data_IF_008461435882
#
_entry.id   IF_008461435882
#
_cell.length_a   1.000
_cell.length_b   1.000
_cell.length_c   1.000
_cell.angle_alpha   90.00
_cell.angle_beta   90.00
_cell.angle_gamma   90.00
#
_symmetry.space_group_name_H-M   'P 1'
#
loop_
_entity.id
_entity.type
_entity.pdbx_description
1 polymer ?
#
# COMPACT_ATOMS: atom_id res chain seq x y z
N UNK A 1 -4.85 1.86 8.89
CA UNK A 1 -5.60 2.62 9.58
C UNK A 1 -7.12 3.42 9.47
N UNK A 2 -7.47 3.87 8.51
CA UNK A 2 -8.70 4.21 8.41
C UNK A 2 -9.84 3.06 7.26
N UNK A 3 -8.85 2.21 6.70
CA UNK A 3 -9.67 0.83 6.63
C UNK A 3 -10.24 -0.13 7.31
N UNK A 4 -9.19 -0.30 8.56
CA UNK A 4 -8.84 -1.35 9.21
C UNK A 4 -10.18 -0.78 10.70
N UNK A 5 -10.11 0.76 10.77
CA UNK A 5 -11.25 1.18 11.94
C UNK A 5 -12.68 1.29 11.06
N UNK A 6 -12.97 0.78 9.71
CA UNK A 6 -14.02 0.91 8.79
C UNK A 6 -14.31 2.00 8.58
N UNK A 7 -13.85 3.15 8.33
CA UNK A 7 -14.49 4.59 8.43
C UNK A 7 -14.31 5.37 6.93
N UNK A 8 -13.95 4.19 5.88
CA UNK A 8 -14.17 4.28 4.97
C UNK A 8 -14.58 5.50 4.28
N UNK A 9 -15.81 6.28 4.45
CA UNK A 9 -16.19 7.12 4.24
C UNK A 9 -15.66 8.44 4.49
N UNK A 10 -14.25 8.62 5.15
CA UNK A 10 -14.04 9.96 5.17
C UNK A 10 -12.48 9.74 4.02
N UNK A 11 -12.51 8.74 3.34
CA UNK A 11 -11.69 8.86 2.13
C UNK A 11 -12.32 9.26 0.94
N UNK A 12 -13.62 9.53 0.75
CA UNK A 12 -14.25 9.94 -0.61
C UNK A 12 -14.19 11.57 -0.30
N UNK A 13 -14.27 11.34 -1.12
CA UNK A 13 -14.08 13.54 -2.03
C UNK A 13 -15.54 13.91 -1.75
N UNK A 14 -15.28 15.19 -1.10
CA UNK A 14 -16.65 15.73 -0.87
C UNK A 14 -17.51 15.94 -1.88
N UNK A 15 -17.15 16.30 -3.11
CA UNK A 15 -17.83 16.67 -3.95
C UNK A 15 -18.63 15.25 -4.35
N UNK A 16 -18.35 14.07 -4.53
CA UNK A 16 -19.17 12.80 -4.78
C UNK A 16 -20.28 13.11 -3.61
N UNK A 17 -20.41 13.53 -2.64
CA UNK A 17 -21.62 13.76 -1.66
C UNK A 17 -21.77 12.24 -1.21
N UNK A 18 -23.37 12.51 -1.86
CA UNK A 18 -23.91 10.84 -1.43
C UNK A 18 -23.79 9.68 -2.77
N UNK A 19 -23.09 10.20 -3.83
CA UNK A 19 -23.43 9.49 -4.98
C UNK A 19 -22.50 8.30 -4.86
N UNK A 20 -21.96 7.46 -3.90
CA UNK A 20 -21.48 6.38 -4.63
C UNK A 20 -21.96 5.18 -3.52
N UNK A 21 -21.72 4.09 -3.80
CA UNK A 21 -21.65 2.80 -3.61
C UNK A 21 -20.66 2.25 -2.52
N UNK A 22 -21.24 2.04 -1.16
CA UNK A 22 -20.49 1.19 -0.44
C UNK A 22 -19.62 0.52 -0.23
N UNK A 23 -19.96 -0.32 -1.65
CA UNK A 23 -19.15 -1.78 -1.71
C UNK A 23 -17.89 -1.59 -2.75
N UNK A 24 -18.60 -0.64 -3.43
CA UNK A 24 -17.37 -0.17 -4.83
C UNK A 24 -16.42 0.74 -4.20
N UNK A 25 -16.49 1.45 -2.98
CA UNK A 25 -15.65 1.94 -2.39
C UNK A 25 -15.08 1.10 -1.30
N UNK A 26 -15.11 0.39 -0.77
CA UNK A 26 -14.35 -0.54 0.16
C UNK A 26 -13.69 -1.78 -1.32
N UNK A 27 -13.85 -2.11 -2.54
CA UNK A 27 -13.38 -2.72 -3.16
C UNK A 27 -12.48 -1.94 -3.87
N UNK A 28 -12.66 -0.78 -4.00
CA UNK A 28 -11.73 0.50 -4.94
C UNK A 28 -10.76 1.08 -3.51
N UNK A 29 -10.56 0.70 -2.60
CA UNK A 29 -9.91 0.66 -1.46
C UNK A 29 -8.83 -0.87 -1.22
N UNK A 30 -9.20 -1.60 -1.46
CA UNK A 30 -8.34 -2.44 -1.53
C UNK A 30 -7.58 -2.78 -2.69
N UNK A 31 -8.19 -2.34 -3.99
CA UNK A 31 -7.58 -2.30 -4.76
C UNK A 31 -6.11 -1.46 -4.65
N UNK A 32 -6.90 0.18 -4.20
CA UNK A 32 -5.41 0.93 -4.15
C UNK A 32 -4.50 0.55 -3.24
N UNK A 33 -4.83 0.17 -1.87
CA UNK A 33 -4.08 -0.58 -1.53
C UNK A 33 -3.05 -1.83 -1.53
N UNK A 34 -3.49 -2.83 -2.78
CA UNK A 34 -2.60 -3.60 -3.09
C UNK A 34 -1.66 -3.10 -4.13
N UNK A 35 -2.01 -1.71 -4.87
CA UNK A 35 -1.33 -1.31 -5.59
C UNK A 35 0.06 -0.68 -5.03
N UNK A 36 -0.12 0.14 -3.57
CA UNK A 36 0.14 1.28 -3.03
C UNK A 36 1.30 0.07 -2.18
N UNK A 37 1.69 -1.31 -2.21
CA UNK A 37 2.33 -1.79 -1.42
C UNK A 37 3.73 -1.31 -1.36
N UNK A 38 4.51 -1.84 -0.37
CA UNK A 38 5.80 -1.43 -0.16
C UNK A 38 6.78 -2.03 -1.13
N UNK A 39 6.64 -3.46 -1.40
CA UNK A 39 7.54 -4.36 -1.58
C UNK A 39 6.91 -4.51 -3.23
N UNK A 40 7.96 -3.76 -4.45
CA UNK A 40 7.55 -3.72 -6.07
C UNK A 40 6.72 -4.91 -6.23
N UNK A 41 7.02 -6.28 -5.77
CA UNK A 41 6.81 -7.38 -5.92
C UNK A 41 5.59 -8.12 -5.94
N UNK A 42 5.03 -7.17 -4.61
CA UNK A 42 3.87 -7.64 -4.39
C UNK A 42 2.51 -6.69 -5.24
N UNK A 43 3.05 -5.70 -5.54
CA UNK A 43 2.17 -5.07 -6.59
C UNK A 43 1.45 -5.76 -7.81
N UNK A 44 -0.05 -5.63 -8.11
CA UNK A 44 -0.41 -6.28 -9.40
C UNK A 44 -0.48 -5.17 -10.69
N UNK A 45 -0.22 -6.62 -11.45
CA UNK A 45 -0.08 -6.28 -12.45
C UNK A 45 -1.23 -5.45 -13.16
N UNK A 46 -0.91 -4.08 -13.95
CA UNK A 46 -2.11 -3.33 -14.64
C UNK A 46 -3.20 -4.20 -15.48
N UNK A 47 -2.94 -5.45 -16.02
CA UNK A 47 -4.03 -6.42 -16.50
C UNK A 47 -4.67 -7.02 -15.37
N UNK A 48 -3.87 -6.99 -14.15
CA UNK A 48 -4.94 -7.99 -13.28
C UNK A 48 -5.80 -6.55 -12.81
N UNK A 49 -5.11 -5.37 -12.05
CA UNK A 49 -5.96 -4.57 -11.93
C UNK A 49 -7.38 -3.85 -12.31
N UNK A 50 -7.22 -4.18 -14.16
CA UNK A 50 -8.11 -3.86 -14.92
C UNK A 50 -9.55 -5.15 -14.63
N UNK A 51 -9.31 -6.17 -14.64
CA UNK A 51 -9.51 -7.35 -14.24
C UNK A 51 -10.37 -7.60 -12.78
N UNK A 52 -9.63 -7.24 -11.93
CA UNK A 52 -10.30 -6.76 -10.24
C UNK A 52 -11.50 -5.59 -10.38
N UNK A 53 -11.03 -4.43 -11.50
CA UNK A 53 -11.93 -3.64 -11.32
C UNK A 53 -13.25 -3.91 -12.41
N UNK A 54 -13.53 -4.49 -13.06
CA UNK A 54 -14.20 -5.70 -14.03
C UNK A 54 -15.10 -6.35 -13.37
N UNK A 55 -14.77 -7.00 -12.01
CA UNK A 55 -15.21 -7.74 -10.83
C UNK A 55 -14.92 -8.69 -10.90
N UNK A 56 -13.57 -9.26 -11.24
CA UNK A 56 -13.14 -10.51 -11.23
C UNK A 56 -11.46 -10.48 -10.47
N UNK A 57 -11.57 -11.80 -9.09
CA UNK A 57 -10.23 -11.81 -8.91
C UNK A 57 -9.46 -11.09 -7.30
N UNK A 58 -10.39 -9.83 -7.13
CA UNK A 58 -10.38 -9.71 -6.34
C UNK A 58 -10.17 -10.28 -4.46
N UNK A 59 -11.49 -10.84 -4.58
CA UNK A 59 -11.54 -11.50 -3.33
C UNK A 59 -10.17 -12.22 -2.72
N UNK A 60 -9.83 -12.87 -3.68
CA UNK A 60 -8.69 -14.28 -3.48
C UNK A 60 -7.55 -13.75 -3.79
N UNK A 61 -7.21 -12.31 -4.21
CA UNK A 61 -5.90 -11.51 -4.54
C UNK A 61 -6.20 -10.57 -3.06
N UNK A 62 -7.05 -10.46 -2.55
CA UNK A 62 -7.19 -9.52 -1.32
C UNK A 62 -6.66 -10.36 0.23
N UNK A 63 -7.28 -11.91 -0.31
CA UNK A 63 -7.08 -12.68 0.64
C UNK A 63 -5.61 -13.16 1.36
N UNK A 64 -5.06 -13.26 -0.25
CA UNK A 64 -3.53 -13.65 -0.61
C UNK A 64 -2.62 -12.66 0.06
N UNK A 65 -2.90 -11.62 0.24
CA UNK A 65 -2.43 -10.48 0.56
C UNK A 65 -1.84 -10.12 1.92
N UNK A 66 -3.44 -10.70 2.73
CA UNK A 66 -2.93 -10.46 4.19
C UNK A 66 -2.77 -11.56 5.20
N UNK A 67 -2.53 -12.41 4.38
CA UNK A 67 -1.72 -13.47 4.77
C UNK A 67 -0.14 -13.61 5.11
N UNK A 68 0.28 -12.34 4.45
CA UNK A 68 1.66 -12.27 4.76
C UNK A 68 2.11 -10.93 5.66
N UNK A 69 1.06 -10.41 6.49
CA UNK A 69 1.29 -9.46 7.64
C UNK A 69 1.95 -9.94 8.84
N UNK A 70 2.07 -11.48 8.86
CA UNK A 70 2.34 -11.77 10.18
C UNK A 70 3.92 -11.87 10.21
N UNK A 71 4.78 -10.71 11.01
CA UNK A 71 5.56 -10.46 11.07
C UNK A 71 6.87 -12.08 11.30
N UNK A 72 6.98 -12.66 10.41
CA UNK A 72 8.44 -13.70 10.27
C UNK A 72 9.92 -12.87 10.20
N UNK A 73 9.95 -12.12 11.52
CA UNK A 73 11.50 -12.38 11.72
C UNK A 73 12.18 -13.43 10.73
N UNK A 74 12.76 -12.36 9.70
CA UNK A 74 13.80 -13.64 9.34
C UNK A 74 15.22 -12.50 8.87
N UNK A 75 15.78 -12.51 9.78
CA UNK A 75 16.91 -12.55 9.81
C UNK A 75 17.95 -12.03 8.86
N UNK A 76 18.54 -11.05 9.58
CA UNK A 76 20.22 -10.29 8.79
C UNK A 76 20.76 -11.90 7.89
N UNK A 77 21.33 -11.50 7.10
CA UNK A 77 22.32 -12.40 6.36
C UNK A 77 22.47 -12.33 5.29
N UNK A 78 21.83 -11.00 4.11
CA UNK A 78 22.11 -11.38 2.75
C UNK A 78 21.88 -9.46 2.02
N UNK A 79 21.95 -8.11 3.18
CA UNK A 79 22.31 -7.18 2.69
C UNK A 79 23.58 -6.88 3.05
N UNK A 80 24.75 -6.13 2.26
CA UNK A 80 26.07 -5.26 2.24
C UNK A 80 26.31 -4.28 3.36
N UNK A 81 27.29 -4.80 4.02
CA UNK A 81 26.96 -3.77 5.58
C UNK A 81 26.58 -1.92 5.71
N UNK A 82 26.14 -1.69 4.49
CA UNK A 82 26.22 0.03 4.38
C UNK A 82 24.74 0.18 4.81
N UNK A 83 23.84 -0.67 5.43
CA UNK A 83 22.36 0.20 5.27
C UNK A 83 21.98 -0.60 6.56
N UNK A 84 22.64 -1.14 7.37
CA UNK A 84 22.46 -1.16 8.92
C UNK A 84 22.71 -0.01 9.76
N UNK A 85 22.60 1.27 9.44
CA UNK A 85 22.76 2.72 10.27
C UNK A 85 21.66 3.07 10.61
N UNK A 86 20.17 2.85 9.68
CA UNK A 86 18.83 3.67 10.24
C UNK A 86 18.49 2.90 10.77
N UNK A 87 18.89 1.73 11.87
CA UNK A 87 17.65 1.00 11.84
C UNK A 87 17.79 0.64 13.84
N UNK A 88 18.81 2.25 14.58
CA UNK A 88 19.01 2.12 15.81
C UNK A 88 18.45 3.25 16.69
N UNK A 89 17.92 4.26 15.73
CA UNK A 89 16.79 5.51 16.53
C UNK A 89 15.54 5.59 16.00
N UNK A 90 15.18 4.87 17.35
CA UNK A 90 13.13 5.24 17.26
C UNK A 90 13.44 6.67 17.84
N UNK A 91 12.61 7.61 16.87
CA UNK A 91 12.22 9.07 17.35
C UNK A 91 13.29 10.25 16.98
N UNK A 92 13.34 10.57 15.47
CA UNK A 92 13.46 11.78 15.44
C UNK A 92 12.72 11.60 14.23
N UNK A 93 11.80 12.21 13.26
CA UNK A 93 11.35 12.67 12.06
C UNK A 93 11.95 13.75 11.17
N UNK A 94 12.67 13.07 10.33
CA UNK A 94 13.79 13.87 9.77
C UNK A 94 13.92 13.19 8.25
N UNK A 95 13.08 13.58 7.69
CA UNK A 95 12.85 13.39 6.14
C UNK A 95 13.51 14.63 5.62
N UNK A 96 14.58 14.40 5.22
CA UNK A 96 15.66 15.11 4.18
C UNK A 96 15.25 15.18 3.04
N UNK A 97 15.30 15.94 1.93
CA UNK A 97 14.33 16.10 0.58
C UNK A 97 15.87 15.09 -0.38
N UNK A 98 15.39 14.97 -1.45
CA UNK A 98 15.98 14.12 -2.62
C UNK A 98 16.51 15.71 -3.36
N UNK A 99 17.43 16.04 -3.31
CA UNK A 99 18.19 16.98 -4.79
C UNK A 99 18.30 16.27 -5.94
N UNK A 100 16.85 16.39 -6.82
CA UNK A 100 17.07 16.11 -8.32
C UNK A 100 18.46 16.91 -8.83
N UNK A 101 19.17 16.37 -9.82
CA UNK A 101 20.32 17.49 -10.38
C UNK A 101 20.00 18.38 -10.66
N UNK A 102 20.32 19.71 -10.88
CA UNK A 102 20.45 21.02 -11.31
C UNK A 102 20.31 20.99 -12.92
N UNK A 103 20.31 21.78 -13.67
CA UNK A 103 19.74 22.15 -15.09
C UNK A 103 21.19 21.55 -16.01
N UNK A 104 20.51 21.50 -16.93
CA UNK A 104 20.91 20.45 -18.28
C UNK A 104 22.27 21.64 -19.09
#
# INVERSE_FOLDING_TARGET
KLHQEKQLSMMVDKDLGSNYDRVELEEMVQVALLCTQYYPSHRPRMSEVIRMLEGDGLAEKWEASQNVDTPKSVSSELLPPKFMDFAADESSLGLEAMELSGPR
#
